data_IF_028813802119
#
_entry.id   IF_028813802119
#
_cell.length_a   1.000
_cell.length_b   1.000
_cell.length_c   1.000
_cell.angle_alpha   90.00
_cell.angle_beta   90.00
_cell.angle_gamma   90.00
#
_symmetry.space_group_name_H-M   'P 1'
#
loop_
_entity.id
_entity.type
_entity.pdbx_description
1 polymer ?
#
# COMPACT_ATOMS: atom_id res chain seq x y z
N UNK A 1 4.16 -24.67 -10.76
CA UNK A 1 4.44 -24.19 -9.64
C UNK A 1 4.75 -22.79 -9.10
N UNK A 2 5.86 -22.43 -9.67
CA UNK A 2 6.29 -20.99 -9.38
C UNK A 2 5.22 -19.79 -9.99
N UNK A 3 4.51 -19.70 -11.02
CA UNK A 3 3.63 -19.05 -11.28
C UNK A 3 2.37 -19.05 -10.44
N UNK A 4 1.93 -19.91 -9.85
CA UNK A 4 0.73 -19.87 -8.72
C UNK A 4 1.24 -18.91 -7.82
N UNK A 5 2.83 -19.78 -6.92
CA UNK A 5 3.03 -18.63 -6.15
C UNK A 5 2.77 -17.39 -6.29
N UNK A 6 3.34 -16.42 -7.67
CA UNK A 6 3.77 -15.59 -8.40
C UNK A 6 1.80 -14.69 -8.14
N UNK A 7 0.96 -15.62 -9.04
CA UNK A 7 -0.68 -15.23 -8.60
C UNK A 7 -0.76 -14.98 -7.54
N UNK A 8 -0.42 -15.29 -6.33
CA UNK A 8 -1.02 -15.54 -5.12
C UNK A 8 -0.39 -13.84 -4.33
N UNK A 9 0.96 -13.67 -4.85
CA UNK A 9 1.20 -12.46 -4.66
C UNK A 9 0.84 -11.57 -5.36
N UNK A 10 0.55 -11.27 -6.50
CA UNK A 10 -0.13 -10.12 -7.04
C UNK A 10 -1.37 -9.93 -6.17
N UNK A 11 -2.02 -11.43 -5.88
CA UNK A 11 -3.68 -10.94 -5.76
C UNK A 11 -3.62 -10.50 -4.34
N UNK A 12 -2.66 -10.76 -3.48
CA UNK A 12 -2.50 -10.63 -1.83
C UNK A 12 -1.54 -8.70 -1.70
N UNK A 13 -0.83 -8.53 -3.09
CA UNK A 13 -0.66 -6.84 -2.75
C UNK A 13 -1.17 -6.38 -3.44
N UNK A 14 -2.74 -6.91 -3.96
CA UNK A 14 -3.25 -6.17 -4.65
C UNK A 14 -4.78 -5.41 -3.81
N UNK A 15 -5.05 -6.86 -2.68
CA UNK A 15 -5.93 -6.45 -1.52
C UNK A 15 -5.31 -5.48 -0.51
N UNK A 16 -3.93 -5.44 -0.46
CA UNK A 16 -3.06 -4.64 0.25
C UNK A 16 -2.84 -2.86 -0.18
N UNK A 17 -2.79 -3.26 -1.38
CA UNK A 17 -2.62 -1.84 -1.81
C UNK A 17 -3.97 -0.99 -1.76
N UNK A 18 -5.22 -1.75 -1.83
CA UNK A 18 -6.68 -0.83 -1.88
C UNK A 18 -6.76 -0.96 -0.03
N UNK A 19 -6.54 -1.47 0.42
CA UNK A 19 -6.93 -1.74 1.47
C UNK A 19 -5.77 -0.07 2.26
N UNK A 20 -4.64 -0.34 1.81
CA UNK A 20 -3.76 1.35 2.49
C UNK A 20 -4.48 2.64 1.41
N UNK A 21 -4.65 2.70 0.61
CA UNK A 21 -5.33 3.33 0.16
C UNK A 21 -6.60 3.90 0.66
N UNK A 22 -7.39 3.19 1.26
CA UNK A 22 -8.27 3.71 1.80
C UNK A 22 -7.91 4.26 3.42
N UNK A 23 -7.36 3.25 4.25
CA UNK A 23 -6.63 3.80 5.37
C UNK A 23 -6.03 5.36 5.02
N UNK A 24 -5.19 5.59 4.52
CA UNK A 24 -4.82 6.48 3.98
C UNK A 24 -6.09 7.73 4.21
N UNK A 25 -6.66 7.74 3.07
CA UNK A 25 -8.00 8.27 3.08
C UNK A 25 -8.57 8.65 4.65
N UNK A 26 -8.97 7.76 5.32
CA UNK A 26 -9.48 7.93 6.82
C UNK A 26 -8.46 7.95 7.61
N UNK A 27 -6.92 8.14 6.84
CA UNK A 27 -6.52 8.84 8.04
C UNK A 27 -6.00 10.00 7.87
N UNK A 28 -6.47 10.83 6.69
CA UNK A 28 -6.65 12.11 6.10
C UNK A 28 -7.36 13.02 6.32
N UNK A 29 -8.78 12.33 6.50
CA UNK A 29 -10.10 12.54 6.89
C UNK A 29 -10.72 12.72 8.28
N UNK A 30 -9.86 11.50 9.08
CA UNK A 30 -9.34 11.95 10.76
C UNK A 30 -8.81 13.31 11.25
N UNK A 31 -7.73 13.50 10.48
CA UNK A 31 -6.19 14.40 11.02
C UNK A 31 -7.49 15.77 10.21
N UNK A 32 -8.04 15.69 9.48
CA UNK A 32 -8.75 16.96 8.99
C UNK A 32 -9.70 17.42 9.66
N UNK A 33 -10.69 16.72 10.14
CA UNK A 33 -11.55 16.67 11.27
C UNK A 33 -11.52 16.79 12.82
N UNK A 34 -10.53 16.12 13.26
CA UNK A 34 -10.28 16.25 14.74
C UNK A 34 -9.00 15.97 15.01
N UNK A 35 -7.98 16.81 14.25
CA UNK A 35 -6.12 16.94 15.30
C UNK A 35 -6.09 18.65 14.36
N UNK A 36 -5.51 18.92 14.78
CA UNK A 36 -4.22 19.74 14.57
C UNK A 36 -3.19 19.02 13.92
N UNK A 37 -2.49 19.88 12.56
CA UNK A 37 -1.65 18.86 11.44
C UNK A 37 -0.23 18.97 12.90
N UNK A 38 -0.12 17.99 13.47
CA UNK A 38 0.86 17.47 14.32
C UNK A 38 2.14 16.79 14.01
N UNK A 39 3.00 17.17 14.09
CA UNK A 39 4.20 16.45 13.58
C UNK A 39 3.65 14.95 13.41
N UNK A 40 3.19 14.52 14.61
CA UNK A 40 3.23 12.94 14.33
C UNK A 40 1.79 12.45 13.35
N UNK A 41 1.25 13.16 13.16
CA UNK A 41 0.06 13.14 12.46
C UNK A 41 0.70 12.84 11.00
N UNK A 42 1.36 13.94 10.86
CA UNK A 42 2.15 14.26 9.46
C UNK A 42 3.36 12.76 8.92
N UNK A 43 3.89 12.66 10.42
CA UNK A 43 4.65 11.32 9.98
C UNK A 43 4.11 10.25 9.95
N UNK A 44 2.40 10.16 10.89
CA UNK A 44 2.16 9.07 10.15
C UNK A 44 1.17 8.77 8.76
N UNK A 45 1.07 9.47 8.32
CA UNK A 45 0.28 10.20 6.83
C UNK A 45 1.56 9.78 5.75
N UNK A 46 2.81 10.55 5.69
CA UNK A 46 3.98 10.19 5.35
C UNK A 46 4.31 8.73 5.26
N UNK A 47 4.70 8.18 6.83
CA UNK A 47 4.94 6.26 6.67
C UNK A 47 3.93 5.75 5.86
N UNK A 48 1.97 6.17 5.85
CA UNK A 48 1.11 5.00 5.12
C UNK A 48 1.86 5.57 3.71
N UNK A 49 2.13 6.30 3.51
CA UNK A 49 2.20 6.81 1.45
C UNK A 49 3.67 6.06 0.98
N UNK A 50 4.60 5.79 1.94
CA UNK A 50 5.74 5.18 1.74
C UNK A 50 5.06 3.96 1.76
N UNK A 51 4.97 2.97 2.74
CA UNK A 51 4.48 1.90 2.88
C UNK A 51 3.55 1.18 1.24
N UNK A 52 2.80 2.43 0.66
CA UNK A 52 1.87 2.14 -0.12
C UNK A 52 2.66 2.14 -1.66
N UNK A 53 3.70 2.90 -1.73
CA UNK A 53 4.60 2.91 -2.46
C UNK A 53 5.52 1.82 -2.64
N UNK A 54 5.86 0.87 -1.32
CA UNK A 54 6.63 -0.13 -1.50
C UNK A 54 5.83 -1.48 -1.83
N UNK A 55 4.00 -1.37 -1.37
CA UNK A 55 3.45 -2.26 -1.74
C UNK A 55 3.17 -1.90 -3.39
N UNK A 56 2.83 -0.91 -3.75
CA UNK A 56 3.09 -1.15 -5.80
C UNK A 56 4.35 -1.58 -6.13
N UNK A 57 5.17 -1.05 -6.18
CA UNK A 57 6.89 -1.79 -5.97
C UNK A 57 6.38 -3.13 -5.83
N UNK A 58 6.56 -3.94 -5.34
CA UNK A 58 6.10 -5.21 -5.02
C UNK A 58 5.63 -6.18 -5.51
N UNK A 59 3.97 -5.17 -6.15
CA UNK A 59 3.34 -5.67 -6.93
C UNK A 59 3.73 -5.87 -8.49
N UNK A 60 4.61 -4.68 -9.19
CA UNK A 60 4.75 -4.57 -10.15
C UNK A 60 6.21 -5.85 -10.48
N UNK A 61 6.72 -5.77 -9.37
CA UNK A 61 7.68 -6.29 -9.73
C UNK A 61 7.16 -8.18 -9.79
N UNK A 62 6.34 -8.40 -8.74
CA UNK A 62 5.56 -9.46 -9.09
C UNK A 62 4.83 -9.94 -9.86
N UNK A 63 4.00 -8.92 -10.69
CA UNK A 63 3.90 -9.40 -12.11
C UNK A 63 4.98 -9.40 -13.27
N UNK A 64 6.07 -9.23 -13.11
CA UNK A 64 7.26 -8.92 -13.79
C UNK A 64 7.82 -10.20 -13.89
N UNK A 65 8.15 -10.52 -12.51
CA UNK A 65 7.81 -12.43 -12.58
C UNK A 65 6.99 -13.64 -13.00
N UNK A 66 6.05 -13.18 -12.89
CA UNK A 66 5.09 -13.79 -13.36
C UNK A 66 4.72 -14.23 -14.87
N UNK A 67 5.20 -12.91 -15.85
CA UNK A 67 5.15 -13.03 -16.47
C UNK A 67 6.67 -13.51 -17.92
N UNK A 68 7.83 -13.22 -16.77
CA UNK A 68 8.97 -13.92 -16.99
C UNK A 68 9.46 -15.26 -16.84
N UNK A 69 8.72 -15.85 -16.42
CA UNK A 69 8.61 -17.70 -16.15
C UNK A 69 7.42 -17.93 -17.06
#
# INVERSE_FOLDING_TARGET
MKKGIALLFICLFAVVSIYTFIDIIESVLNVARYETLTLAASGTLFGKAVFLLVVIVAFIFSIKFYRGN
#
